data_IF_860000205008
#
_entry.id   IF_860000205008
#
_cell.length_a   1.000
_cell.length_b   1.000
_cell.length_c   1.000
_cell.angle_alpha   90.00
_cell.angle_beta   90.00
_cell.angle_gamma   90.00
#
_symmetry.space_group_name_H-M   'P 1'
#
loop_
_entity.id
_entity.type
_entity.pdbx_description
1 polymer ?
#
# COMPACT_ATOMS: atom_id res chain seq x y z
N UNK A 1 -45.09 -30.43 -49.50
CA UNK A 1 -45.42 -30.11 -47.92
C UNK A 1 -44.18 -29.80 -47.55
N UNK A 2 -43.07 -28.93 -48.10
CA UNK A 2 -41.48 -28.38 -48.30
C UNK A 2 -41.28 -27.13 -47.28
N UNK A 3 -41.95 -25.92 -47.94
CA UNK A 3 -41.85 -24.55 -47.49
C UNK A 3 -42.17 -24.11 -45.86
N UNK A 4 -42.75 -24.86 -44.87
CA UNK A 4 -43.46 -24.54 -43.66
C UNK A 4 -41.99 -25.13 -42.66
N UNK A 5 -41.30 -26.01 -43.23
CA UNK A 5 -39.91 -26.43 -42.27
C UNK A 5 -39.03 -25.35 -42.59
N UNK A 6 -38.29 -24.93 -43.61
CA UNK A 6 -37.73 -24.14 -44.33
C UNK A 6 -37.70 -22.83 -43.51
N UNK A 7 -39.29 -22.30 -42.93
CA UNK A 7 -39.81 -20.75 -42.94
C UNK A 7 -39.35 -20.85 -40.98
N UNK A 8 -39.06 -22.25 -40.46
CA UNK A 8 -38.74 -22.29 -38.70
C UNK A 8 -37.68 -22.41 -38.36
N UNK A 9 -36.80 -23.10 -39.72
CA UNK A 9 -35.13 -22.76 -39.34
C UNK A 9 -34.43 -21.96 -39.57
N UNK A 10 -35.28 -20.44 -40.69
CA UNK A 10 -34.36 -19.10 -40.68
C UNK A 10 -34.60 -18.49 -39.77
N UNK A 11 -36.07 -18.62 -39.01
CA UNK A 11 -36.94 -17.94 -38.44
C UNK A 11 -35.56 -18.41 -36.15
N UNK A 12 -35.39 -19.63 -36.28
CA UNK A 12 -34.99 -20.07 -35.18
C UNK A 12 -32.98 -19.94 -35.26
N UNK A 13 -32.74 -19.64 -36.06
CA UNK A 13 -31.20 -19.55 -36.89
C UNK A 13 -30.79 -17.95 -36.65
N UNK A 14 -32.08 -17.01 -36.90
CA UNK A 14 -31.90 -15.59 -36.74
C UNK A 14 -32.14 -15.23 -34.92
N UNK A 15 -32.98 -16.29 -34.48
CA UNK A 15 -33.01 -16.01 -33.25
C UNK A 15 -31.64 -16.77 -32.43
N UNK A 16 -31.08 -17.74 -32.70
CA UNK A 16 -29.90 -18.28 -32.25
C UNK A 16 -28.58 -17.65 -32.56
N UNK A 17 -28.33 -16.66 -33.91
CA UNK A 17 -27.37 -15.65 -34.30
C UNK A 17 -27.59 -14.55 -33.25
N UNK A 18 -28.75 -14.17 -33.02
CA UNK A 18 -28.48 -12.51 -32.05
C UNK A 18 -28.66 -13.07 -30.73
N UNK A 19 -28.83 -14.00 -30.18
CA UNK A 19 -28.72 -14.48 -28.68
C UNK A 19 -27.01 -15.03 -28.72
N UNK A 20 -26.44 -15.47 -29.73
CA UNK A 20 -25.01 -15.58 -29.72
C UNK A 20 -24.08 -14.03 -29.76
N UNK A 21 -25.07 -13.17 -30.33
CA UNK A 21 -24.04 -11.73 -30.69
C UNK A 21 -24.78 -11.06 -29.28
N UNK A 22 -25.61 -11.15 -28.85
CA UNK A 22 -25.79 -10.46 -27.71
C UNK A 22 -25.01 -11.01 -26.53
N UNK A 23 -24.59 -12.68 -26.09
CA UNK A 23 -23.94 -13.28 -25.26
C UNK A 23 -22.38 -13.02 -25.36
N UNK A 24 -22.26 -12.56 -26.93
CA UNK A 24 -20.36 -12.27 -27.06
C UNK A 24 -20.24 -11.04 -26.67
N UNK A 25 -21.34 -9.86 -27.06
CA UNK A 25 -21.20 -8.39 -26.73
C UNK A 25 -20.97 -8.46 -25.23
N UNK A 26 -21.58 -9.14 -24.57
CA UNK A 26 -22.07 -9.17 -23.08
C UNK A 26 -20.33 -9.92 -22.39
N UNK A 27 -19.91 -11.21 -22.98
CA UNK A 27 -18.76 -11.17 -22.73
C UNK A 27 -17.72 -10.51 -23.14
N UNK A 28 -17.58 -9.29 -24.15
CA UNK A 28 -16.54 -8.27 -24.16
C UNK A 28 -16.40 -7.38 -23.67
N UNK A 29 -17.80 -7.05 -23.01
CA UNK A 29 -17.61 -5.81 -22.18
C UNK A 29 -17.18 -6.64 -21.03
N UNK A 30 -17.52 -7.86 -20.55
CA UNK A 30 -16.76 -8.54 -19.42
C UNK A 30 -15.30 -8.67 -19.44
N UNK A 31 -14.19 -8.64 -20.62
CA UNK A 31 -13.31 -8.84 -20.96
C UNK A 31 -12.40 -7.47 -20.97
N UNK A 32 -13.37 -6.18 -20.56
CA UNK A 32 -12.34 -5.10 -20.54
C UNK A 32 -11.81 -5.34 -19.11
N UNK A 33 -10.76 -5.07 -19.07
CA UNK A 33 -9.85 -5.16 -17.56
C UNK A 33 -9.63 -3.87 -17.70
N UNK A 34 -9.73 -3.81 -16.35
CA UNK A 34 -9.94 -2.45 -15.59
C UNK A 34 -8.46 -1.60 -15.75
N UNK A 35 -7.92 -0.24 -16.19
CA UNK A 35 -6.56 -0.46 -16.15
C UNK A 35 -6.25 -0.18 -14.56
N UNK A 36 -5.17 -1.12 -14.11
CA UNK A 36 -4.52 -0.80 -13.22
C UNK A 36 -4.68 0.55 -12.49
N UNK A 37 -5.27 1.03 -10.95
CA UNK A 37 -4.81 2.73 -11.19
C UNK A 37 -4.45 2.71 -9.91
N UNK A 38 -3.12 3.53 -9.45
CA UNK A 38 -3.22 4.01 -8.50
C UNK A 38 -2.54 5.58 -8.65
N UNK A 39 -2.91 6.41 -7.35
CA UNK A 39 -2.89 7.86 -7.84
C UNK A 39 -1.86 7.88 -6.94
N UNK A 40 -0.85 8.61 -7.33
CA UNK A 40 0.15 9.74 -6.33
C UNK A 40 0.09 10.55 -6.23
N UNK A 41 0.26 11.31 -5.04
CA UNK A 41 -0.26 12.71 -4.26
C UNK A 41 0.61 13.46 -3.71
N UNK A 42 0.60 13.98 -3.38
CA UNK A 42 1.64 15.28 -2.43
C UNK A 42 0.97 15.55 -1.51
N UNK A 43 1.29 16.02 -0.74
CA UNK A 43 0.85 16.69 0.78
C UNK A 43 0.32 15.80 2.23
N UNK A 44 0.17 16.49 3.15
CA UNK A 44 -0.44 15.86 4.20
C UNK A 44 -0.77 16.65 5.66
N UNK A 45 -1.18 16.64 6.78
CA UNK A 45 -0.89 17.34 8.13
C UNK A 45 0.20 17.51 8.53
N UNK A 46 0.21 19.23 8.60
CA UNK A 46 1.30 18.94 10.01
C UNK A 46 0.80 18.91 11.70
N UNK A 47 1.67 17.57 12.00
CA UNK A 47 1.66 17.32 13.00
C UNK A 47 3.17 18.52 14.48
N UNK A 48 3.65 19.12 13.70
CA UNK A 48 4.66 19.86 14.92
C UNK A 48 3.67 21.29 15.39
N UNK A 49 2.64 21.03 16.59
CA UNK A 49 1.99 21.78 17.11
C UNK A 49 1.51 21.45 18.70
N UNK A 50 1.66 22.38 19.71
CA UNK A 50 1.31 21.68 20.86
C UNK A 50 0.15 20.73 20.99
N UNK A 51 0.60 19.58 21.39
CA UNK A 51 -0.28 18.37 21.55
C UNK A 51 -0.29 17.32 20.40
N UNK A 52 0.24 17.66 19.35
CA UNK A 52 0.82 16.57 18.23
C UNK A 52 2.22 15.96 18.79
N UNK A 53 2.39 14.69 17.99
CA UNK A 53 3.72 14.19 18.26
C UNK A 53 5.02 14.69 17.42
N UNK A 54 4.76 15.91 17.04
CA UNK A 54 6.08 16.81 16.40
C UNK A 54 6.80 15.93 15.44
N UNK A 55 6.35 15.14 14.70
CA UNK A 55 6.86 14.07 13.69
C UNK A 55 7.12 14.62 12.33
N UNK A 56 6.38 15.70 12.07
CA UNK A 56 6.83 16.86 10.58
C UNK A 56 4.93 16.43 10.35
N UNK A 57 5.39 16.09 8.87
CA UNK A 57 4.19 15.31 8.30
C UNK A 57 3.88 14.56 8.35
N UNK A 58 2.32 13.86 8.45
CA UNK A 58 1.83 12.76 8.57
C UNK A 58 0.24 12.69 7.62
N UNK A 59 -0.23 11.62 7.28
CA UNK A 59 -1.49 11.23 6.65
C UNK A 59 -2.46 12.28 7.45
N UNK A 60 -3.52 12.58 6.04
CA UNK A 60 -4.75 13.46 6.65
C UNK A 60 -5.55 12.64 6.86
N UNK A 61 -5.27 11.56 7.10
CA UNK A 61 -6.37 10.39 7.37
C UNK A 61 -5.82 9.80 9.33
N UNK A 62 -4.85 10.51 9.28
CA UNK A 62 -4.20 10.54 11.18
C UNK A 62 -5.12 11.12 11.91
N UNK A 63 -5.03 10.52 13.19
CA UNK A 63 -5.93 11.50 14.67
C UNK A 63 -4.53 12.60 14.75
N UNK A 64 -5.19 13.40 15.63
CA UNK A 64 -4.79 14.81 16.05
C UNK A 64 -3.31 14.60 16.94
N UNK A 65 -2.98 13.21 17.57
CA UNK A 65 -2.07 12.43 18.50
C UNK A 65 -1.33 11.45 17.38
N UNK A 66 -1.12 11.72 16.27
CA UNK A 66 -0.70 10.67 15.35
C UNK A 66 -0.56 9.03 15.57
N UNK A 67 -1.52 8.68 16.32
CA UNK A 67 -1.86 7.01 17.34
C UNK A 67 -3.06 6.70 15.91
N UNK A 68 -2.61 4.96 16.39
CA UNK A 68 -3.63 4.33 15.02
C UNK A 68 -4.77 4.07 16.41
N UNK A 69 -5.96 4.47 15.66
CA UNK A 69 -7.34 4.00 16.12
C UNK A 69 -7.86 2.85 15.36
N UNK A 70 -8.11 2.43 16.36
CA UNK A 70 -8.50 0.72 16.02
C UNK A 70 -9.59 0.61 15.55
N UNK A 71 -10.30 -0.52 14.63
CA UNK A 71 -11.19 -0.01 13.55
C UNK A 71 -11.38 0.84 12.75
N UNK A 72 -10.53 2.09 12.79
CA UNK A 72 -10.38 3.29 11.33
C UNK A 72 -10.44 2.60 10.22
N UNK A 73 -9.75 1.84 9.87
CA UNK A 73 -9.04 1.04 8.83
C UNK A 73 -7.96 1.67 8.60
N UNK A 74 -7.28 2.51 9.00
CA UNK A 74 -6.02 3.39 8.95
C UNK A 74 -5.22 2.96 10.12
N UNK A 75 -3.47 2.38 9.80
CA UNK A 75 -2.54 1.93 10.98
C UNK A 75 -1.19 2.72 10.32
N UNK A 76 -0.82 3.57 11.36
CA UNK A 76 0.47 4.51 11.53
C UNK A 76 1.23 3.80 11.98
N UNK A 77 2.62 3.74 11.74
CA UNK A 77 3.79 3.38 11.86
C UNK A 77 4.80 5.03 11.89
N UNK A 78 5.10 4.98 13.19
CA UNK A 78 5.78 6.36 13.54
C UNK A 78 6.91 6.37 14.15
N UNK A 79 7.57 5.61 14.62
CA UNK A 79 9.13 4.98 14.95
C UNK A 79 8.85 5.30 16.38
N UNK A 80 7.97 5.91 16.88
CA UNK A 80 8.04 5.98 18.63
C UNK A 80 7.50 5.51 19.10
N UNK A 81 7.63 4.32 20.54
CA UNK A 81 7.28 4.05 21.66
C UNK A 81 5.94 4.29 21.86
N UNK A 82 5.94 5.68 22.25
CA UNK A 82 4.63 6.71 22.41
C UNK A 82 3.42 6.77 21.73
N UNK A 83 3.48 6.05 20.68
CA UNK A 83 2.49 6.19 19.31
C UNK A 83 2.40 4.28 19.02
N UNK A 84 2.94 3.69 19.67
CA UNK A 84 3.22 2.74 19.30
C UNK A 84 1.57 1.41 19.83
N UNK A 85 0.88 0.49 18.89
CA UNK A 85 -0.22 0.31 18.78
C UNK A 85 0.01 -0.88 19.63
N UNK A 86 0.39 -1.82 20.74
CA UNK A 86 0.17 -2.88 21.27
C UNK A 86 -0.54 -4.11 21.12
N UNK A 87 -2.05 -3.83 20.08
CA UNK A 87 -3.36 -4.26 19.40
C UNK A 87 -2.45 -4.80 17.84
N UNK A 88 -1.46 -4.24 17.47
CA UNK A 88 -1.14 -4.63 16.17
C UNK A 88 0.44 -5.48 16.56
N UNK A 89 0.69 -6.04 17.81
CA UNK A 89 2.27 -6.49 18.46
C UNK A 89 2.67 -5.74 19.32
N UNK A 90 3.16 -6.95 19.94
CA UNK A 90 4.84 -6.13 20.19
C UNK A 90 5.84 -5.54 19.59
N UNK A 91 5.88 -4.08 19.62
CA UNK A 91 6.64 -2.92 19.05
C UNK A 91 8.16 -3.81 19.04
N UNK A 92 8.69 -3.35 17.76
CA UNK A 92 10.74 -4.01 17.91
C UNK A 92 11.10 -2.63 18.98
N UNK A 93 11.71 -3.33 19.84
CA UNK A 93 12.73 -2.11 20.63
C UNK A 93 14.14 -2.65 20.33
N UNK A 94 15.29 -2.24 21.20
CA UNK A 94 16.63 -2.52 21.07
C UNK A 94 16.54 -3.94 21.83
N UNK A 95 15.96 -4.09 22.50
CA UNK A 95 15.97 -5.40 23.42
C UNK A 95 14.89 -7.25 22.59
N UNK A 96 14.65 -6.58 21.06
CA UNK A 96 14.64 -7.47 20.39
C UNK A 96 15.24 -7.22 19.12
N UNK A 97 16.14 -7.73 18.90
CA UNK A 97 16.83 -7.56 17.87
C UNK A 97 16.72 -8.53 16.86
N UNK A 98 16.09 -7.76 15.66
CA UNK A 98 16.23 -8.55 14.39
C UNK A 98 17.05 -8.62 13.85
N UNK A 99 17.78 -9.30 12.58
CA UNK A 99 18.19 -9.73 11.88
C UNK A 99 18.24 -8.38 10.61
N UNK A 100 19.77 -7.93 10.63
CA UNK A 100 19.58 -6.41 9.76
C UNK A 100 19.16 -4.97 10.24
N UNK A 101 18.07 -4.87 11.55
CA UNK A 101 17.50 -3.94 11.83
C UNK A 101 17.90 -3.71 13.45
N UNK A 102 18.24 -2.43 13.48
CA UNK A 102 18.85 -1.93 14.69
C UNK A 102 17.28 -0.63 15.32
N UNK A 103 17.44 0.03 16.45
CA UNK A 103 17.11 0.57 17.08
C UNK A 103 18.21 1.44 17.41
N UNK A 104 18.64 2.25 16.96
CA UNK A 104 19.68 3.56 17.44
C UNK A 104 19.32 4.21 18.08
N UNK A 105 20.25 4.36 19.25
CA UNK A 105 19.66 5.64 20.64
C UNK A 105 18.42 5.38 21.57
N UNK A 106 18.35 4.31 21.97
CA UNK A 106 17.39 3.81 22.47
C UNK A 106 16.31 4.89 23.70
N UNK A 107 15.85 6.10 23.22
CA UNK A 107 15.72 7.05 23.61
C UNK A 107 13.80 7.12 23.19
N UNK A 108 13.19 5.89 23.15
CA UNK A 108 12.12 5.89 22.87
C UNK A 108 11.67 6.12 21.31
N UNK A 109 12.32 5.59 20.51
CA UNK A 109 12.48 5.01 19.18
C UNK A 109 11.68 3.04 19.11
N UNK A 110 10.85 2.72 18.42
CA UNK A 110 10.28 1.34 18.12
C UNK A 110 10.47 1.42 16.83
N UNK A 111 9.90 0.39 16.21
CA UNK A 111 9.26 -0.08 15.15
C UNK A 111 7.52 -0.74 15.62
N UNK A 112 6.59 0.39 15.70
CA UNK A 112 5.29 -0.26 16.16
C UNK A 112 4.80 -1.30 16.21
N UNK A 113 4.60 -1.75 14.10
CA UNK A 113 4.01 -2.83 13.96
C UNK A 113 4.71 -4.24 13.95
N UNK A 114 5.94 -4.35 14.35
CA UNK A 114 6.44 -5.40 14.41
C UNK A 114 6.12 -6.62 13.95
N UNK A 115 5.45 -7.14 14.97
CA UNK A 115 4.49 -8.89 14.96
C UNK A 115 3.85 -8.57 14.09
N UNK A 116 3.02 -7.92 13.45
CA UNK A 116 2.20 -7.67 11.76
C UNK A 116 2.95 -7.34 10.52
N UNK A 117 3.91 -6.93 10.92
CA UNK A 117 4.31 -6.67 9.30
C UNK A 117 5.83 -7.28 8.99
N UNK A 118 5.92 -7.69 7.82
CA UNK A 118 7.03 -7.99 7.73
C UNK A 118 8.13 -7.15 7.14
N UNK A 119 9.27 -7.46 7.83
CA UNK A 119 10.13 -6.33 7.55
C UNK A 119 11.75 -7.42 7.25
N UNK A 120 11.80 -6.87 5.52
CA UNK A 120 13.17 -7.78 5.30
C UNK A 120 14.46 -6.70 4.85
N UNK A 121 15.97 -6.85 4.80
CA UNK A 121 16.75 -6.08 4.60
C UNK A 121 17.32 -6.66 3.76
N UNK A 122 18.19 -6.34 2.81
CA UNK A 122 19.04 -6.79 1.66
C UNK A 122 20.25 -5.46 2.14
N UNK A 123 21.15 -6.20 2.01
CA UNK A 123 22.87 -5.23 2.18
C UNK A 123 22.90 -4.27 3.40
N UNK A 124 22.83 -2.90 3.34
CA UNK A 124 23.37 -2.04 4.57
C UNK A 124 22.64 -2.29 5.72
N UNK A 125 21.23 -2.83 5.82
CA UNK A 125 20.47 -3.14 6.86
C UNK A 125 19.02 -1.66 6.75
N UNK A 126 18.53 -1.49 7.83
CA UNK A 126 17.33 -0.58 7.79
C UNK A 126 17.77 -0.34 9.56
N UNK A 127 17.39 1.02 10.10
CA UNK A 127 17.96 1.26 11.34
C UNK A 127 16.79 2.48 11.67
N UNK A 128 16.22 2.76 13.00
CA UNK A 128 15.47 3.58 13.01
C UNK A 128 15.96 4.56 14.55
N UNK A 129 15.87 5.41 14.65
CA UNK A 129 16.66 6.59 15.24
C UNK A 129 15.79 7.69 15.23
N UNK A 130 16.71 8.59 16.45
CA UNK A 130 16.16 10.01 16.77
C UNK A 130 16.86 10.95 16.39
N UNK A 131 16.76 11.98 15.73
CA UNK A 131 17.16 13.39 15.46
C UNK A 131 18.67 12.82 13.92
N UNK A 132 18.95 13.76 13.88
CA UNK A 132 20.10 13.66 12.98
C UNK A 132 21.48 13.30 13.41
N UNK A 133 22.00 12.54 12.59
CA UNK A 133 23.64 11.90 12.60
C UNK A 133 24.33 13.10 11.68
N UNK A 134 25.38 13.69 11.97
CA UNK A 134 26.12 14.51 10.86
C UNK A 134 27.45 13.61 10.40
N UNK A 135 27.73 13.42 9.06
CA UNK A 135 28.35 13.31 8.54
C UNK A 135 29.88 12.29 8.68
N UNK A 136 30.20 11.45 8.25
CA UNK A 136 30.68 11.40 6.38
C UNK A 136 29.39 10.45 5.62
N UNK A 137 28.31 9.95 6.79
CA UNK A 137 27.77 8.62 6.34
C UNK A 137 26.47 8.51 7.16
N UNK A 138 26.01 9.82 7.80
CA UNK A 138 24.57 9.93 8.57
C UNK A 138 23.53 9.90 7.98
N UNK A 139 22.35 9.65 8.50
CA UNK A 139 20.79 10.00 7.94
C UNK A 139 20.45 10.95 9.01
N UNK A 140 19.23 11.48 8.48
CA UNK A 140 18.89 12.75 8.64
C UNK A 140 18.00 13.11 8.76
N UNK A 141 17.06 13.46 10.03
CA UNK A 141 15.78 13.61 10.17
C UNK A 141 15.06 14.91 8.85
N UNK A 142 14.03 14.30 8.91
CA UNK A 142 12.71 15.02 7.24
C UNK A 142 12.91 16.26 8.38
N UNK A 143 13.47 17.47 7.24
CA UNK A 143 12.85 18.58 7.36
C UNK A 143 13.30 19.56 8.58
N UNK A 144 14.45 18.89 9.76
CA UNK A 144 14.86 18.77 11.04
C UNK A 144 13.91 18.46 12.55
N UNK A 145 13.01 17.11 12.02
CA UNK A 145 12.54 16.61 12.83
C UNK A 145 13.44 15.96 14.32
N UNK A 146 12.39 15.81 14.99
CA UNK A 146 13.65 15.33 16.58
C UNK A 146 12.52 14.27 16.87
N UNK A 147 11.91 13.72 16.44
CA UNK A 147 11.39 12.72 16.56
C UNK A 147 12.05 11.13 16.19
N UNK A 148 11.93 10.10 16.32
CA UNK A 148 12.02 8.87 16.00
C UNK A 148 11.58 8.54 14.41
N UNK A 149 12.55 8.68 13.44
CA UNK A 149 12.59 8.30 12.18
C UNK A 149 13.28 6.91 11.45
N UNK A 150 12.90 6.16 10.08
CA UNK A 150 13.65 5.07 9.86
C UNK A 150 14.40 5.23 8.69
N UNK A 151 15.69 4.63 8.78
CA UNK A 151 16.57 4.84 7.10
C UNK A 151 17.14 3.83 7.07
N UNK A 152 17.65 3.40 5.90
CA UNK A 152 18.72 2.70 5.75
C UNK A 152 19.50 2.99 4.44
N UNK A 153 20.69 2.52 4.05
CA UNK A 153 21.38 1.67 4.72
C UNK A 153 21.42 1.92 6.44
N UNK A 154 22.29 1.19 7.27
CA UNK A 154 22.38 1.85 8.43
C UNK A 154 23.92 2.40 8.37
N UNK A 155 24.35 2.89 9.17
CA UNK A 155 25.42 4.16 9.41
C UNK A 155 26.36 2.67 9.20
N UNK A 156 27.30 3.13 7.95
CA UNK A 156 28.59 2.25 7.67
C UNK A 156 27.94 0.70 7.30
N UNK A 157 26.67 0.73 6.66
CA UNK A 157 25.75 -0.85 5.70
C UNK A 157 26.69 -1.10 4.25
N UNK A 158 26.89 -1.63 3.82
CA UNK A 158 27.03 -2.20 2.56
C UNK A 158 25.85 -1.73 1.50
N UNK A 159 26.43 -0.96 0.46
CA UNK A 159 25.70 -0.63 -0.80
C UNK A 159 25.36 -1.63 -1.78
N UNK A 160 24.23 -1.73 -3.17
CA UNK A 160 23.09 -0.82 -2.66
C UNK A 160 22.38 -1.97 -1.60
N UNK A 161 21.51 -1.05 -0.78
CA UNK A 161 20.46 -1.57 -0.17
C UNK A 161 19.03 -1.38 0.13
N UNK A 162 18.46 -2.34 0.85
CA UNK A 162 16.78 -2.41 0.68
C UNK A 162 16.05 -2.74 1.69
N UNK A 163 15.16 -2.19 2.03
CA UNK A 163 14.37 -2.09 3.09
C UNK A 163 12.64 -2.49 2.80
N UNK A 164 12.06 -3.89 2.83
CA UNK A 164 11.28 -4.20 2.29
C UNK A 164 9.94 -4.46 3.76
N UNK A 165 8.66 -3.72 3.37
CA UNK A 165 7.58 -4.04 4.23
C UNK A 165 6.59 -4.74 3.55
N UNK A 166 6.36 -5.66 4.23
CA UNK A 166 5.33 -6.73 3.76
C UNK A 166 3.99 -7.43 4.49
N UNK A 167 3.09 -6.39 4.09
CA UNK A 167 1.67 -6.11 4.70
C UNK A 167 1.16 -7.88 4.58
N UNK A 168 1.52 -8.99 4.37
CA UNK A 168 0.50 -9.85 4.67
C UNK A 168 0.24 -10.64 5.56
N UNK A 169 1.13 -9.97 6.58
CA UNK A 169 0.85 -10.84 8.17
C UNK A 169 0.02 -9.73 8.74
N UNK A 170 -0.27 -8.21 8.64
CA UNK A 170 -1.34 -7.88 8.42
C UNK A 170 -2.97 -8.23 8.52
N UNK A 171 -3.29 -8.06 6.77
CA UNK A 171 -4.09 -8.22 6.40
C UNK A 171 -4.44 -10.17 6.62
N UNK A 172 -3.45 -11.05 6.85
CA UNK A 172 -4.06 -12.29 7.33
C UNK A 172 -4.63 -12.01 8.71
N UNK A 173 -4.31 -11.24 9.66
CA UNK A 173 -4.64 -10.88 11.15
C UNK A 173 -6.13 -10.53 10.66
N UNK A 174 -6.12 -9.58 10.21
CA UNK A 174 -7.47 -8.68 9.96
C UNK A 174 -8.58 -9.82 9.40
N UNK A 175 -8.07 -10.52 8.55
CA UNK A 175 -8.66 -11.53 7.60
C UNK A 175 -9.58 -12.89 9.00
N UNK A 176 -8.59 -12.79 9.92
CA UNK A 176 -9.14 -13.72 10.62
C UNK A 176 -9.94 -13.47 12.37
N UNK A 177 -9.39 -12.00 12.53
CA UNK A 177 -10.19 -11.17 13.16
C UNK A 177 -11.46 -10.88 12.59
N UNK A 178 -11.94 -11.09 11.77
CA UNK A 178 -13.20 -10.81 10.55
C UNK A 178 -14.02 -11.90 10.32
N UNK A 179 -13.79 -13.21 10.29
CA UNK A 179 -14.68 -14.68 10.10
C UNK A 179 -13.79 -15.11 8.57
N UNK A 180 -12.86 -14.38 8.22
CA UNK A 180 -12.40 -14.82 6.66
C UNK A 180 -12.94 -13.86 5.91
N UNK A 181 -13.39 -12.47 6.17
CA UNK A 181 -13.46 -11.86 5.42
C UNK A 181 -12.49 -11.62 4.40
N UNK A 182 -11.93 -10.72 3.27
CA UNK A 182 -10.51 -10.39 2.59
C UNK A 182 -10.34 -9.13 2.70
N UNK A 183 -9.27 -8.42 3.29
CA UNK A 183 -8.99 -7.13 2.83
C UNK A 183 -7.76 -6.95 2.01
N UNK A 184 -7.49 -5.79 1.60
CA UNK A 184 -6.39 -5.21 1.13
C UNK A 184 -6.16 -3.87 1.44
N UNK A 185 -4.99 -3.46 1.38
CA UNK A 185 -4.18 -2.23 1.45
C UNK A 185 -5.19 -0.83 -0.11
N UNK A 186 -5.54 -0.18 0.59
CA UNK A 186 -6.11 0.70 -0.36
C UNK A 186 -5.66 2.23 -0.42
N UNK A 187 -4.64 2.36 0.76
CA UNK A 187 -4.13 3.67 0.58
C UNK A 187 -2.66 3.56 1.41
N UNK A 188 -1.34 4.37 0.71
CA UNK A 188 -0.12 4.70 1.34
C UNK A 188 0.24 5.51 1.46
N UNK A 189 0.85 5.71 2.50
CA UNK A 189 1.01 7.30 2.99
C UNK A 189 2.52 7.28 3.29
N UNK A 190 3.57 8.11 3.25
CA UNK A 190 4.98 8.40 3.80
C UNK A 190 5.50 9.64 4.08
N UNK A 191 6.05 9.86 4.82
CA UNK A 191 6.48 11.23 4.97
C UNK A 191 8.06 10.79 4.39
N UNK A 192 8.41 11.40 3.31
CA UNK A 192 9.83 10.89 3.12
C UNK A 192 10.64 12.16 2.83
N UNK A 193 11.80 12.16 3.68
CA UNK A 193 12.59 12.80 3.93
C UNK A 193 13.93 13.11 3.20
N UNK A 194 14.68 14.03 3.18
CA UNK A 194 15.88 14.12 2.52
C UNK A 194 15.80 13.72 1.14
N UNK A 195 14.53 13.90 0.70
CA UNK A 195 14.94 12.72 -0.48
C UNK A 195 16.15 12.79 -2.17
N UNK A 196 16.77 11.97 -2.36
CA UNK A 196 17.76 11.79 -2.84
C UNK A 196 17.60 11.18 -4.17
N UNK A 197 18.26 11.12 -5.63
CA UNK A 197 17.80 10.82 -6.61
C UNK A 197 18.73 9.52 -6.69
N UNK A 198 19.06 8.82 -6.02
CA UNK A 198 20.22 7.88 -5.76
C UNK A 198 18.57 6.51 -5.15
N UNK A 199 17.78 7.05 -4.73
CA UNK A 199 16.84 6.16 -3.81
C UNK A 199 15.71 6.13 -4.51
N UNK A 200 14.90 4.87 -4.37
CA UNK A 200 13.45 4.66 -5.30
C UNK A 200 12.77 4.10 -4.00
N UNK A 201 11.20 3.99 -4.51
CA UNK A 201 10.22 2.93 -3.84
C UNK A 201 9.65 2.08 -4.68
N UNK A 202 9.68 0.93 -4.47
CA UNK A 202 9.34 -0.48 -5.39
C UNK A 202 7.64 -0.54 -4.81
N UNK A 203 6.70 -1.23 -5.63
CA UNK A 203 5.58 -1.33 -5.33
C UNK A 203 5.22 -2.81 -5.63
N UNK A 204 4.90 -3.90 -4.95
CA UNK A 204 4.78 -5.52 -5.24
C UNK A 204 3.13 -5.52 -4.84
N UNK A 205 2.30 -6.31 -5.88
CA UNK A 205 1.48 -7.03 -5.76
C UNK A 205 1.66 -8.28 -4.74
N UNK A 206 0.84 -9.43 -4.24
CA UNK A 206 0.82 -10.57 -4.31
C UNK A 206 2.10 -11.37 -4.96
N UNK A 207 2.91 -12.35 -4.42
CA UNK A 207 3.79 -12.93 -4.73
C UNK A 207 4.80 -12.40 -5.14
N UNK A 208 5.15 -11.15 -4.71
CA UNK A 208 6.32 -10.21 -4.87
C UNK A 208 6.35 -9.48 -6.20
N UNK A 209 5.21 -9.55 -7.06
CA UNK A 209 5.34 -9.11 -8.35
C UNK A 209 5.80 -7.42 -8.39
N UNK A 210 5.72 -7.03 -9.08
CA UNK A 210 5.83 -5.72 -9.20
C UNK A 210 4.73 -4.82 -9.67
N UNK A 211 4.13 -3.92 -9.28
CA UNK A 211 3.15 -3.38 -9.53
C UNK A 211 3.43 -2.34 -10.79
N UNK A 212 2.78 -3.37 -12.14
CA UNK A 212 3.32 -2.09 -13.67
C UNK A 212 2.08 -2.09 -14.21
N UNK A 213 1.78 -1.07 -14.99
CA UNK A 213 0.57 -0.76 -16.11
C UNK A 213 -0.34 0.14 -14.70
N UNK A 214 0.74 1.02 -14.26
CA UNK A 214 -0.44 1.87 -13.87
C UNK A 214 -0.44 2.78 -14.55
N UNK A 215 -2.12 3.60 -14.55
CA UNK A 215 -2.37 4.49 -15.12
C UNK A 215 -1.40 6.15 -14.64
N UNK A 216 -1.52 6.13 -13.66
CA UNK A 216 -0.47 7.05 -13.11
C UNK A 216 0.68 7.05 -13.56
N UNK A 217 1.61 8.40 -14.38
CA UNK A 217 2.90 8.14 -14.74
C UNK A 217 4.00 8.46 -13.94
N UNK A 218 3.75 8.64 -12.74
CA UNK A 218 4.83 8.20 -11.24
C UNK A 218 4.98 6.78 -11.22
N UNK A 219 4.00 5.83 -11.11
CA UNK A 219 4.13 4.95 -10.99
C UNK A 219 3.44 3.41 -11.95
N UNK A 220 4.06 4.13 -13.85
CA UNK A 220 3.47 2.71 -14.79
C UNK A 220 4.62 1.37 -14.65
N UNK A 221 5.62 1.77 -14.02
CA UNK A 221 6.89 1.19 -13.82
C UNK A 221 6.87 0.16 -12.33
N UNK A 222 5.98 0.45 -11.24
CA UNK A 222 5.71 0.17 -10.39
C UNK A 222 7.26 0.77 -9.14
N UNK A 223 7.64 1.65 -9.95
CA UNK A 223 9.00 2.12 -8.93
C UNK A 223 9.16 3.78 -9.03
N UNK A 224 8.89 3.98 -8.18
CA UNK A 224 8.71 5.45 -8.16
C UNK A 224 9.92 6.00 -7.18
N UNK A 225 10.67 6.81 -8.33
CA UNK A 225 12.28 7.26 -7.83
C UNK A 225 12.02 8.54 -7.48
N UNK A 226 13.01 9.44 -6.31
CA UNK A 226 13.72 9.98 -6.10
C UNK A 226 13.38 11.64 -6.88
N UNK A 227 13.99 11.24 -7.96
CA UNK A 227 13.88 12.00 -9.30
C UNK A 227 12.42 12.69 -9.42
N UNK A 228 11.60 11.74 -9.72
CA UNK A 228 10.61 11.92 -9.92
C UNK A 228 9.69 12.41 -8.79
N UNK A 229 9.87 12.63 -7.71
CA UNK A 229 9.48 13.07 -6.72
C UNK A 229 10.13 14.46 -6.37
N UNK A 230 11.15 14.66 -7.01
CA UNK A 230 12.05 16.19 -6.89
C UNK A 230 11.44 16.75 -7.76
N UNK A 231 11.67 16.42 -8.88
CA UNK A 231 11.15 16.88 -10.38
C UNK A 231 9.58 17.10 -10.15
N UNK A 232 8.63 16.72 -9.56
CA UNK A 232 7.44 17.12 -9.30
C UNK A 232 7.39 18.02 -8.34
N UNK A 233 7.91 18.05 -7.07
CA UNK A 233 7.49 18.80 -6.27
C UNK A 233 8.74 20.35 -6.57
N UNK A 234 9.64 20.13 -7.15
CA UNK A 234 10.73 21.23 -7.17
C UNK A 234 11.53 21.25 -5.91
N UNK A 235 11.84 20.50 -5.99
CA UNK A 235 13.32 19.67 -5.03
C UNK A 235 14.79 19.47 -5.08
N UNK A 236 15.52 19.70 -4.16
CA UNK A 236 17.23 19.30 -4.29
C UNK A 236 17.23 18.31 -3.79
N UNK A 237 17.91 17.12 -4.43
CA UNK A 237 17.83 15.98 -3.68
C UNK A 237 19.31 16.08 -2.54
N UNK A 238 18.76 15.56 -1.36
CA UNK A 238 19.75 15.35 -0.46
C UNK A 238 19.17 16.72 0.91
N UNK A 239 18.42 17.55 0.39
CA UNK A 239 18.33 18.91 0.91
C UNK A 239 17.29 18.65 1.90
N UNK A 240 18.04 18.42 3.36
CA UNK A 240 17.53 18.19 4.77
C UNK A 240 16.61 19.39 5.39
N UNK A 241 16.13 20.32 4.77
CA UNK A 241 15.28 21.64 5.35
C UNK A 241 14.59 22.24 3.90
N UNK A 242 14.27 21.55 3.10
CA UNK A 242 13.40 22.46 1.84
C UNK A 242 12.26 21.26 2.09
N UNK A 243 11.35 21.57 1.83
CA UNK A 243 9.94 20.92 2.59
C UNK A 243 9.46 20.34 1.04
N UNK A 244 10.25 20.85 -0.58
CA UNK A 244 10.47 20.28 -1.68
C UNK A 244 10.72 19.32 -1.65
N UNK A 245 11.52 18.63 -0.79
CA UNK A 245 12.95 17.62 -0.73
C UNK A 245 12.25 16.70 0.49
N UNK A 246 11.14 17.33 1.31
CA UNK A 246 10.73 16.27 2.45
C UNK A 246 8.99 16.41 1.98
N UNK A 247 8.68 15.49 1.80
CA UNK A 247 7.05 15.78 1.51
C UNK A 247 6.47 14.18 1.74
N UNK A 248 5.06 14.57 2.08
CA UNK A 248 4.38 13.61 2.70
C UNK A 248 3.88 12.96 0.78
N UNK A 249 4.11 11.71 0.56
CA UNK A 249 3.85 10.83 -0.65
C UNK A 249 2.70 9.89 -0.04
N UNK A 250 1.42 10.06 -0.90
CA UNK A 250 0.54 9.34 -1.25
C UNK A 250 -0.05 8.27 -2.29
N UNK A 251 -0.20 7.15 -1.85
CA UNK A 251 -0.81 6.93 -2.60
C UNK A 251 -1.82 5.79 -2.46
N UNK A 252 -2.86 6.08 -3.38
CA UNK A 252 -4.52 5.84 -3.51
C UNK A 252 -4.59 4.03 -4.26
N UNK A 253 -5.10 3.26 -3.98
CA UNK A 253 -5.59 2.37 -5.01
C UNK A 253 -6.61 1.86 -4.93
N UNK A 254 -6.75 1.71 -6.41
CA UNK A 254 -8.36 1.43 -6.70
C UNK A 254 -8.17 -0.52 -6.26
N UNK A 255 -9.93 -0.50 -6.68
CA UNK A 255 -10.63 -1.88 -5.36
C UNK A 255 -10.08 -2.75 -6.21
N UNK A 256 -9.50 -3.01 -7.62
CA UNK A 256 -8.64 -3.92 -8.57
C UNK A 256 -7.09 -4.28 -8.43
N UNK A 257 -6.44 -3.04 -7.38
CA UNK A 257 -5.20 -3.29 -7.41
C UNK A 257 -4.70 -4.50 -5.96
N UNK A 258 -3.52 -4.68 -6.24
CA UNK A 258 -3.50 -6.05 -5.34
C UNK A 258 -1.77 -5.88 -4.57
N UNK A 259 -1.89 -4.38 -4.25
CA UNK A 259 -0.37 -3.61 -3.50
C UNK A 259 -0.28 -4.58 -1.63
N UNK A 260 0.63 -5.14 -1.89
CA UNK A 260 0.74 -5.66 -0.48
C UNK A 260 1.92 -5.67 0.41
N UNK A 261 3.25 -4.79 -0.41
CA UNK A 261 4.26 -4.30 0.28
C UNK A 261 4.50 -3.11 -0.60
N UNK A 262 5.86 -2.77 0.07
CA UNK A 262 6.56 -1.72 -0.46
C UNK A 262 8.44 -1.76 -0.27
N UNK A 263 9.07 -1.44 -1.17
CA UNK A 263 10.56 -1.73 -0.41
C UNK A 263 11.08 -0.36 -1.07
N UNK A 264 11.70 0.66 0.01
CA UNK A 264 12.94 1.42 -0.11
C UNK A 264 14.13 0.68 -0.84
N UNK A 265 14.52 1.50 -1.95
CA UNK A 265 15.83 1.07 -2.54
C UNK A 265 16.97 2.42 -2.44
N UNK A 266 18.09 1.93 -1.90
CA UNK A 266 19.03 3.33 -2.31
C UNK A 266 20.23 2.79 -2.73
N UNK A 267 21.49 3.37 -3.64
CA UNK A 267 22.49 3.10 -3.86
C UNK A 267 23.62 4.19 -3.06
N UNK A 268 22.95 4.84 -2.64
CA UNK A 268 23.78 5.69 -1.34
C UNK A 268 23.31 6.04 0.13
N UNK A 269 23.43 7.00 0.75
CA UNK A 269 23.93 6.79 2.08
C UNK A 269 22.50 7.10 3.05
N UNK A 270 21.58 7.83 2.68
CA UNK A 270 20.14 7.19 3.13
C UNK A 270 18.92 7.40 2.08
N UNK A 271 18.09 6.76 1.94
CA UNK A 271 16.57 7.20 2.72
C UNK A 271 15.75 7.53 4.27
N UNK A 272 15.72 8.06 3.87
CA UNK A 272 14.75 8.60 5.18
C UNK A 272 13.15 8.19 5.39
N UNK A 273 12.54 7.78 6.03
CA UNK A 273 10.76 7.92 5.93
C UNK A 273 10.57 7.67 7.73
N UNK A 274 9.46 8.43 7.65
CA UNK A 274 8.51 8.59 9.29
C UNK A 274 6.86 8.51 8.44
N UNK A 275 5.94 8.65 9.59
CA UNK A 275 4.99 8.75 9.37
C UNK A 275 4.56 7.70 8.14
N UNK A 276 4.73 6.48 8.62
CA UNK A 276 4.10 5.84 7.71
C UNK A 276 2.66 5.05 7.93
N UNK A 277 1.46 5.38 7.08
CA UNK A 277 0.03 5.26 7.41
C UNK A 277 -0.42 4.01 6.01
N UNK A 278 -1.15 3.05 6.18
CA UNK A 278 -1.51 2.47 5.53
C UNK A 278 -3.12 2.12 5.84
N UNK A 279 -3.98 2.63 4.63
CA UNK A 279 -5.65 2.53 4.73
C UNK A 279 -5.98 0.93 4.13
N UNK A 280 -6.77 -0.05 4.89
CA UNK A 280 -7.09 -1.47 4.66
C UNK A 280 -8.45 -1.34 4.92
N UNK A 281 -9.30 -1.72 3.44
CA UNK A 281 -10.32 -1.76 3.37
C UNK A 281 -11.00 -3.47 2.57
N UNK A 282 -12.29 -3.72 3.72
CA UNK A 282 -12.47 -5.11 3.17
C UNK A 282 -13.53 -5.03 1.81
N UNK A 283 -12.73 -6.36 1.04
CA UNK A 283 -13.12 -6.44 -0.10
C UNK A 283 -14.39 -7.02 -0.41
N UNK A 284 -15.32 -6.25 -1.32
CA UNK A 284 -16.90 -6.89 -1.00
C UNK A 284 -16.68 -8.21 -1.26
N UNK A 285 -17.65 -9.27 -0.62
CA UNK A 285 -17.90 -10.65 -1.17
C UNK A 285 -18.47 -10.00 -2.70
N UNK A 286 -17.59 -11.73 -3.73
CA UNK A 286 -18.16 -11.53 -5.29
C UNK A 286 -19.29 -11.74 -5.22
N UNK A 287 -19.60 -10.66 -6.29
CA UNK A 287 -21.09 -10.47 -6.61
C UNK A 287 -21.62 -11.51 -7.67
N UNK A 288 -20.52 -12.91 -8.00
CA UNK A 288 -21.00 -13.99 -8.37
C UNK A 288 -21.37 -14.95 -6.84
N UNK A 289 -21.56 -14.88 -6.00
CA UNK A 289 -22.02 -15.30 -4.86
C UNK A 289 -23.51 -15.14 -4.65
N UNK A 290 -23.73 -14.13 -4.88
CA UNK A 290 -25.50 -13.39 -4.93
C UNK A 290 -26.14 -14.22 -6.68
N UNK A 291 -25.23 -14.03 -7.63
CA UNK A 291 -26.03 -14.70 -8.64
C UNK A 291 -26.01 -15.86 -8.58
N UNK A 292 -25.07 -16.78 -8.07
CA UNK A 292 -25.12 -18.11 -7.44
C UNK A 292 -26.58 -18.53 -6.76
N UNK A 293 -26.30 -18.07 -5.39
CA UNK A 293 -27.90 -17.48 -4.84
C UNK A 293 -28.91 -17.36 -5.46
N UNK A 294 -29.16 -16.45 -6.51
CA UNK A 294 -30.13 -16.09 -6.73
C UNK A 294 -30.15 -16.87 -8.27
N UNK A 295 -29.32 -17.65 -9.11
CA UNK A 295 -29.38 -19.03 -9.77
C UNK A 295 -30.07 -20.13 -9.32
N UNK A 296 -29.96 -20.49 -8.18
CA UNK A 296 -30.02 -21.39 -7.34
C UNK A 296 -31.84 -21.28 -6.81
N UNK A 297 -32.25 -19.97 -6.22
CA UNK A 297 -33.18 -19.84 -5.93
C UNK A 297 -34.51 -19.64 -7.45
N UNK A 298 -33.83 -19.05 -8.68
CA UNK A 298 -34.92 -19.38 -9.65
C UNK A 298 -34.70 -20.95 -9.76
N UNK A 299 -34.05 -21.56 -9.72
CA UNK A 299 -34.37 -23.15 -10.31
C UNK A 299 -34.78 -23.72 -9.55
N UNK A 300 -34.74 -23.15 -7.95
CA UNK A 300 -35.79 -23.31 -7.11
C UNK A 300 -36.93 -23.36 -7.71
N UNK A 301 -37.21 -22.42 -7.95
CA UNK A 301 -38.26 -21.64 -8.28
C UNK A 301 -38.86 -22.29 -9.88
N UNK A 302 -38.10 -22.67 -10.35
CA UNK A 302 -38.41 -23.08 -11.71
C UNK A 302 -39.32 -24.51 -11.46
N UNK A 303 -38.41 -25.82 -10.64
CA UNK A 303 -38.90 -26.73 -10.53
C UNK A 303 -40.65 -26.81 -10.01
N UNK A 304 -41.09 -25.89 -9.21
CA UNK A 304 -42.47 -25.95 -8.74
C UNK A 304 -43.41 -25.54 -10.03
N UNK A 305 -42.99 -24.90 -10.85
CA UNK A 305 -43.74 -25.24 -11.94
C UNK A 305 -44.04 -26.22 -13.17
N UNK A 306 -44.53 -27.29 -12.47
CA UNK A 306 -45.16 -28.78 -13.38
C UNK A 306 -46.02 -28.00 -14.12
N UNK A 307 -46.59 -28.35 -15.03
CA UNK A 307 -47.60 -27.75 -15.97
C UNK A 307 -48.35 -29.28 -15.66
N UNK A 308 -49.51 -28.66 -15.26
CA UNK A 308 -51.36 -29.70 -15.47
C UNK A 308 -51.27 -29.65 -16.88
#
# INVERSE_FOLDING_TARGET
MLPRLRFNQEILMKVFAKTLITVAAAAAALAMTPAQAVVVTFGGQNMNFVGGDQSGLTSNYAPTDNKTVIGSGFYGETFDLATANQDLGTPMTDAIPAAGISIQENNGCSINSWASVGVTVSGGGFSVRKGTASNPSGAAAPAGDSTCFGFGPQIGGSLPASTKIDYTNLLAGLSAANSGATFRISYMGVYYGSIDNYNNIAFYSSGNTLLTGSADPLLDDGVLTGAEILGSQGGTSGNQFQPQSNVYVNLAFDADESFKAFEFRTTGVAFELDNIWVGVTQVPEPESLALIGLGLLALAASRRRKPL
#
